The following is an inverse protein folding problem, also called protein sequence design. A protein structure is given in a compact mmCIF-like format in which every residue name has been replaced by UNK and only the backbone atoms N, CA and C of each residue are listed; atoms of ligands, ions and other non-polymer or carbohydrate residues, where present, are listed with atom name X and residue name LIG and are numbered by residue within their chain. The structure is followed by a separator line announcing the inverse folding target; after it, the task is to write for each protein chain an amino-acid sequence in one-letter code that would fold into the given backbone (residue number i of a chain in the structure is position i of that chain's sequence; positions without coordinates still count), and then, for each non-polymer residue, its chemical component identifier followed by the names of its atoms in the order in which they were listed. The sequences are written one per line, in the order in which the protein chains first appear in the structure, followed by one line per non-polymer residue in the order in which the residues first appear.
data_IF_449935105505
#
_entry.id   IF_449935105505
#
_cell.length_a   1.000
_cell.length_b   1.000
_cell.length_c   1.000
_cell.angle_alpha   90.00
_cell.angle_beta   90.00
_cell.angle_gamma   90.00
#
_symmetry.space_group_name_H-M   'P 1'
#
loop_
_entity.id
_entity.type
_entity.pdbx_description
1 polymer ?
#
# COMPACT_ATOMS: atom_id res chain seq x y z
N UNK A 1 -0.72 -20.92 -6.44
CA UNK A 1 -0.79 -20.85 -7.38
C UNK A 1 0.36 -20.85 -8.83
N UNK A 2 -0.29 -21.80 -10.25
CA UNK A 2 0.37 -21.99 -11.11
C UNK A 2 -0.32 -20.84 -12.36
N UNK A 3 0.90 -20.32 -13.11
CA UNK A 3 0.75 -19.50 -13.78
C UNK A 3 1.25 -20.00 -15.34
N UNK A 4 0.33 -20.57 -16.55
CA UNK A 4 0.89 -20.51 -17.87
C UNK A 4 1.34 -19.11 -18.62
N UNK A 5 2.61 -18.91 -19.17
CA UNK A 5 2.69 -17.82 -19.85
C UNK A 5 3.11 -18.11 -21.20
N UNK A 6 2.45 -17.93 -22.72
CA UNK A 6 2.70 -17.71 -23.57
C UNK A 6 3.71 -16.91 -24.00
N UNK A 7 4.61 -17.19 -25.00
CA UNK A 7 5.03 -15.94 -25.93
C UNK A 7 4.22 -14.84 -26.52
N UNK A 8 4.49 -13.53 -26.03
CA UNK A 8 3.73 -12.50 -26.87
C UNK A 8 4.65 -11.17 -26.61
N UNK A 9 4.30 -9.86 -27.47
CA UNK A 9 4.90 -8.42 -26.88
C UNK A 9 3.61 -7.91 -26.32
N UNK A 10 4.20 -7.21 -24.72
CA UNK A 10 3.74 -6.71 -24.02
C UNK A 10 3.45 -5.27 -24.52
N UNK A 11 2.62 -4.71 -24.61
CA UNK A 11 1.91 -3.56 -24.75
C UNK A 11 0.94 -2.62 -24.26
N UNK A 12 0.80 -1.67 -24.63
CA UNK A 12 0.09 -0.63 -23.33
C UNK A 12 0.58 0.55 -22.53
N UNK A 13 -0.61 1.10 -21.70
CA UNK A 13 0.12 1.70 -20.53
C UNK A 13 -0.53 1.10 -18.99
N UNK A 14 -0.02 1.26 -18.24
CA UNK A 14 -0.71 1.07 -17.05
C UNK A 14 -0.16 1.39 -15.13
N UNK A 15 -0.51 2.09 -14.73
CA UNK A 15 -0.64 2.98 -13.79
C UNK A 15 0.21 1.47 -12.70
N UNK A 16 1.01 2.05 -12.33
CA UNK A 16 2.14 1.01 -11.42
C UNK A 16 1.34 1.41 -9.49
N UNK A 17 0.96 0.51 -8.80
CA UNK A 17 0.31 0.56 -7.71
C UNK A 17 1.31 1.46 -7.24
N UNK A 18 0.51 2.38 -6.09
CA UNK A 18 1.08 3.19 -5.24
C UNK A 18 2.46 2.67 -4.29
N UNK A 19 2.94 3.39 -3.58
CA UNK A 19 4.93 2.63 -2.98
C UNK A 19 4.02 2.53 -1.50
N UNK A 20 4.13 1.15 -1.14
CA UNK A 20 4.31 0.25 0.15
C UNK A 20 5.25 1.35 1.43
N UNK A 21 5.93 1.75 0.77
CA UNK A 21 7.07 2.19 1.66
C UNK A 21 6.64 3.46 1.87
N UNK A 22 6.00 3.91 1.09
CA UNK A 22 5.79 5.43 1.43
C UNK A 22 4.32 5.44 1.95
N UNK A 23 3.10 4.75 1.76
CA UNK A 23 2.50 4.01 2.43
C UNK A 23 2.22 4.16 4.18
N UNK A 24 3.75 3.33 4.37
CA UNK A 24 3.84 3.04 5.95
C UNK A 24 3.70 4.55 6.53
N UNK A 25 5.32 5.00 6.21
CA UNK A 25 5.28 5.90 6.43
C UNK A 25 4.38 7.23 6.92
N UNK A 26 3.63 7.37 5.51
CA UNK A 26 2.52 8.31 5.92
C UNK A 26 1.68 8.06 6.90
N UNK A 27 1.15 6.56 6.91
CA UNK A 27 0.58 6.25 8.20
C UNK A 27 0.80 6.60 9.25
N UNK A 28 2.33 6.18 9.68
CA UNK A 28 2.81 6.43 11.02
C UNK A 28 2.66 7.83 11.47
N UNK A 29 3.40 9.09 10.37
CA UNK A 29 3.32 10.19 10.42
C UNK A 29 1.52 11.06 10.69
N UNK A 30 0.91 10.51 9.79
CA UNK A 30 -0.87 10.43 10.19
C UNK A 30 -1.36 10.36 11.42
N UNK A 31 -0.47 9.08 12.23
CA UNK A 31 -1.53 8.93 13.35
C UNK A 31 -0.38 10.08 14.47
N UNK A 32 0.43 10.39 14.14
CA UNK A 32 1.39 11.26 14.88
C UNK A 32 0.84 13.24 14.91
N UNK A 33 -0.26 12.95 14.00
CA UNK A 33 -0.78 14.30 13.56
C UNK A 33 -2.36 14.42 14.24
N UNK A 34 -2.83 15.84 14.29
CA UNK A 34 -3.99 16.08 14.72
C UNK A 34 -5.15 16.07 13.46
N UNK A 35 -5.53 14.74 13.21
CA UNK A 35 -6.46 14.24 12.14
C UNK A 35 -6.41 14.96 10.83
N UNK A 36 -5.41 13.50 10.20
CA UNK A 36 -5.07 13.63 8.63
C UNK A 36 -5.96 12.66 7.86
N UNK A 37 -6.31 12.79 6.28
CA UNK A 37 -6.78 11.96 6.00
C UNK A 37 -5.23 11.16 5.12
N UNK A 38 -5.02 10.34 5.11
CA UNK A 38 -4.38 9.28 3.73
C UNK A 38 -4.63 8.88 2.94
N UNK A 39 -4.89 9.32 1.26
CA UNK A 39 -5.40 8.20 0.34
C UNK A 39 -4.46 7.91 -0.36
N UNK A 40 -4.79 6.96 -1.39
CA UNK A 40 -4.08 6.38 -2.52
C UNK A 40 -2.82 5.07 -1.51
N UNK A 41 -3.24 4.71 -0.92
CA UNK A 41 -2.89 3.33 0.04
C UNK A 41 -3.55 2.16 -0.52
N UNK A 42 -1.79 1.37 -1.62
CA UNK A 42 -2.79 -0.46 -1.40
C UNK A 42 -2.41 -0.99 -0.38
N UNK A 43 -3.57 -2.05 0.05
CA UNK A 43 -3.69 -2.55 0.61
C UNK A 43 -2.43 -3.99 0.66
N UNK A 44 -2.37 -4.56 2.13
CA UNK A 44 -1.60 -5.33 1.87
C UNK A 44 -1.37 -5.93 3.23
N UNK A 45 -0.81 -7.01 3.41
CA UNK A 45 -0.63 -7.89 4.59
C UNK A 45 0.40 -6.81 5.58
N UNK A 46 1.40 -6.75 4.68
CA UNK A 46 2.28 -5.65 5.57
C UNK A 46 1.47 -4.31 5.92
N UNK A 47 0.26 -3.60 5.58
CA UNK A 47 -0.27 -2.09 5.53
C UNK A 47 -1.38 -2.80 6.58
N UNK A 48 -1.75 -3.88 6.58
CA UNK A 48 -2.68 -3.95 7.60
C UNK A 48 -1.95 -4.47 9.05
N UNK A 49 -0.99 -5.11 9.20
CA UNK A 49 -0.19 -5.48 10.47
C UNK A 49 0.30 -3.85 10.95
N UNK A 50 0.73 -2.47 9.93
CA UNK A 50 0.87 -1.19 9.70
C UNK A 50 -0.64 -0.97 10.88
N UNK A 51 -1.42 -0.37 9.97
CA UNK A 51 -2.73 0.41 10.72
C UNK A 51 -2.94 -0.63 12.19
N UNK A 52 -3.30 -1.89 12.38
CA UNK A 52 -3.48 -3.02 13.33
C UNK A 52 -2.41 -2.21 14.62
N UNK A 53 -1.26 -2.20 14.43
CA UNK A 53 -0.53 -1.35 15.57
C UNK A 53 -0.57 0.17 15.44
N UNK A 54 -0.94 0.56 14.83
CA UNK A 54 -1.04 1.95 14.94
C UNK A 54 -2.54 2.10 16.06
N UNK A 55 -3.36 1.26 15.44
CA UNK A 55 -4.59 0.96 16.15
C UNK A 55 -4.34 0.69 18.13
N UNK A 56 -3.61 0.01 17.73
CA UNK A 56 -3.34 -0.57 19.58
C UNK A 56 -2.69 0.32 20.04
N UNK A 57 -2.33 0.80 19.08
CA UNK A 57 -1.07 2.42 20.11
C UNK A 57 -2.27 3.46 20.93
N UNK A 58 -3.38 3.48 20.68
CA UNK A 58 -4.48 4.53 20.89
C UNK A 58 -4.96 5.53 19.58
#
# INVERSE_FOLDING_TARGET
MRVSIAPSKASGIVTAPPSKSVAHRALICGACSDGVLVTGVAYSVDIDATLSCLAAMG
#
